data_IF_738042802896
#
_entry.id   IF_738042802896
#
_cell.length_a   1.000
_cell.length_b   1.000
_cell.length_c   1.000
_cell.angle_alpha   90.00
_cell.angle_beta   90.00
_cell.angle_gamma   90.00
#
_symmetry.space_group_name_H-M   'P 1'
#
loop_
_entity.id
_entity.type
_entity.pdbx_description
1 polymer ?
#
# COMPACT_ATOMS: atom_id res chain seq x y z
N UNK A 1 26.79 -9.98 18.71
CA UNK A 1 25.90 -9.28 19.74
C UNK A 1 26.32 -7.75 19.50
N UNK A 2 25.14 -7.24 18.64
CA UNK A 2 24.57 -6.08 18.29
C UNK A 2 24.28 -4.97 19.13
N UNK A 3 25.74 -4.62 19.20
CA UNK A 3 25.90 -2.84 20.13
C UNK A 3 24.63 -1.69 19.45
N UNK A 4 23.63 -1.60 20.22
CA UNK A 4 22.69 -0.75 20.59
C UNK A 4 23.23 0.36 20.48
N UNK A 5 22.89 1.36 19.30
CA UNK A 5 23.77 2.34 19.30
C UNK A 5 22.43 3.55 19.66
N UNK A 6 22.38 4.25 20.88
CA UNK A 6 21.22 5.13 21.04
C UNK A 6 20.75 6.46 20.27
N UNK A 7 21.90 6.88 19.09
CA UNK A 7 21.60 7.80 18.54
C UNK A 7 20.97 7.21 17.19
N UNK A 8 20.66 6.00 16.87
CA UNK A 8 20.54 5.77 15.86
C UNK A 8 18.99 5.59 15.43
N UNK A 9 18.49 6.81 15.01
CA UNK A 9 17.47 6.79 14.48
C UNK A 9 16.89 5.36 13.93
N UNK A 10 15.32 4.87 14.60
CA UNK A 10 14.95 3.62 14.38
C UNK A 10 13.73 3.42 13.43
N UNK A 11 13.10 5.28 13.28
CA UNK A 11 11.53 5.14 12.85
C UNK A 11 10.99 6.28 13.28
N UNK A 12 9.98 6.90 12.75
CA UNK A 12 9.30 7.97 12.80
C UNK A 12 7.89 8.04 12.85
N UNK A 13 7.14 8.34 13.23
CA UNK A 13 5.94 8.51 13.74
C UNK A 13 4.94 9.47 13.47
N UNK A 14 3.93 9.55 12.41
CA UNK A 14 2.88 11.00 11.87
C UNK A 14 1.77 10.33 11.98
N UNK A 15 0.85 11.31 12.81
CA UNK A 15 -0.63 11.12 12.49
C UNK A 15 -1.26 12.06 11.75
N UNK A 16 -2.52 12.05 11.41
CA UNK A 16 -3.33 12.48 10.44
C UNK A 16 -3.88 11.69 10.16
N UNK A 17 -5.00 12.54 8.81
CA UNK A 17 -6.23 11.80 8.30
C UNK A 17 -6.13 11.44 7.24
N UNK A 18 -7.31 10.62 7.20
CA UNK A 18 -7.12 9.76 6.00
C UNK A 18 -7.15 10.22 4.37
N UNK A 19 -7.82 11.41 4.94
CA UNK A 19 -7.70 12.77 3.34
C UNK A 19 -5.79 13.20 3.08
N UNK A 20 -5.09 12.69 4.59
CA UNK A 20 -3.12 12.85 3.91
C UNK A 20 -2.82 11.59 3.26
N UNK A 21 -3.38 10.47 3.49
CA UNK A 21 -2.75 9.46 3.65
C UNK A 21 -3.20 8.59 1.92
N UNK A 22 -4.87 9.45 1.74
CA UNK A 22 -4.68 8.64 0.12
C UNK A 22 -4.12 9.44 -0.90
N UNK A 23 -3.79 11.00 -0.72
CA UNK A 23 -2.71 10.95 -1.85
C UNK A 23 -1.63 11.00 -1.97
N UNK A 24 -0.81 10.41 -1.11
CA UNK A 24 0.31 9.53 -0.87
C UNK A 24 0.39 8.41 -1.61
N UNK A 25 -0.36 7.89 -1.11
CA UNK A 25 -0.70 6.05 -1.58
C UNK A 25 -1.00 5.86 -3.28
N UNK A 26 -1.91 7.54 -3.35
CA UNK A 26 -2.53 7.37 -4.90
C UNK A 26 -1.30 7.95 -5.63
N UNK A 27 -0.25 8.82 -5.12
CA UNK A 27 1.04 9.40 -5.75
C UNK A 27 2.04 8.15 -6.18
N UNK A 28 2.27 7.30 -5.17
CA UNK A 28 3.08 6.15 -4.86
C UNK A 28 2.52 4.89 -6.15
N UNK A 29 1.40 5.03 -6.87
CA UNK A 29 1.00 4.37 -8.05
C UNK A 29 0.97 2.57 -7.27
N UNK A 30 0.37 2.15 -6.05
CA UNK A 30 0.18 1.08 -5.50
C UNK A 30 -0.75 0.61 -5.82
N UNK A 31 -1.61 1.41 -6.00
CA UNK A 31 -3.26 0.83 -6.35
C UNK A 31 -3.66 1.02 -7.73
N UNK A 32 -3.04 0.52 -8.50
CA UNK A 32 -2.83 0.51 -10.22
C UNK A 32 -3.96 -1.20 -10.76
N UNK A 33 -5.00 -0.58 -10.85
CA UNK A 33 -6.51 -1.68 -10.99
C UNK A 33 -5.74 -2.08 -13.01
N UNK A 34 -4.93 -1.05 -13.57
CA UNK A 34 -4.83 -1.28 -15.05
C UNK A 34 -3.53 -2.29 -15.00
N UNK A 35 -2.92 -2.71 -14.32
CA UNK A 35 -1.61 -3.66 -14.25
C UNK A 35 -2.66 -4.78 -14.28
N UNK A 36 -2.04 -5.89 -15.35
CA UNK A 36 -2.58 -7.23 -15.98
C UNK A 36 -3.83 -6.82 -17.04
N UNK A 37 -4.51 -5.85 -16.98
CA UNK A 37 -5.70 -5.74 -17.78
C UNK A 37 -5.56 -5.06 -19.48
N UNK A 38 -6.05 -5.76 -20.39
CA UNK A 38 -5.73 -4.53 -21.44
C UNK A 38 -6.45 -3.24 -21.33
N UNK A 39 -7.30 -2.87 -20.90
CA UNK A 39 -7.93 -1.68 -20.53
C UNK A 39 -7.23 -0.98 -19.21
N UNK A 40 -7.09 0.44 -19.51
CA UNK A 40 -7.45 1.57 -18.13
C UNK A 40 -8.56 1.83 -17.54
N UNK A 41 -8.58 0.82 -16.07
CA UNK A 41 -9.15 1.11 -15.39
C UNK A 41 -8.89 2.21 -14.32
N UNK A 42 -9.74 3.38 -14.60
CA UNK A 42 -9.37 4.62 -13.80
C UNK A 42 -10.71 4.69 -13.04
N UNK A 43 -11.07 5.30 -11.97
CA UNK A 43 -11.47 5.68 -10.66
C UNK A 43 -12.64 6.64 -11.05
N UNK A 44 -13.64 6.70 -11.87
CA UNK A 44 -14.27 7.74 -12.64
C UNK A 44 -15.65 7.25 -11.79
N UNK A 45 -16.47 8.76 -11.81
CA UNK A 45 -17.69 8.70 -11.19
C UNK A 45 -18.51 7.81 -12.35
N UNK A 46 -18.57 7.62 -13.39
CA UNK A 46 -19.24 7.12 -14.46
C UNK A 46 -19.34 5.50 -14.84
N UNK A 47 -17.77 5.20 -13.90
CA UNK A 47 -17.67 3.73 -13.80
C UNK A 47 -17.88 2.88 -12.50
N UNK A 48 -18.64 3.55 -11.95
CA UNK A 48 -19.25 3.11 -10.84
C UNK A 48 -20.12 1.81 -11.12
N UNK A 49 -21.05 1.46 -11.71
CA UNK A 49 -21.50 0.16 -11.97
C UNK A 49 -20.39 -1.33 -13.00
N UNK A 50 -19.41 -0.66 -13.37
CA UNK A 50 -18.12 -1.40 -13.69
C UNK A 50 -17.38 -1.68 -11.99
N UNK A 51 -17.17 -0.78 -11.71
CA UNK A 51 -16.45 -1.04 -9.96
C UNK A 51 -17.33 -1.82 -9.45
N UNK A 52 -18.59 -1.90 -9.14
CA UNK A 52 -19.34 -3.14 -8.25
C UNK A 52 -19.52 -4.19 -9.40
N UNK A 53 -19.53 -4.57 -10.21
CA UNK A 53 -19.06 -5.85 -10.98
C UNK A 53 -17.68 -6.37 -10.71
N UNK A 54 -16.80 -5.89 -10.76
CA UNK A 54 -15.72 -6.06 -10.25
C UNK A 54 -15.41 -6.43 -8.70
N UNK A 55 -16.73 -6.16 -7.84
CA UNK A 55 -16.74 -6.25 -6.27
C UNK A 55 -17.01 -7.19 -6.28
N UNK A 56 -18.35 -7.13 -7.01
CA UNK A 56 -19.39 -8.60 -6.67
C UNK A 56 -18.82 -9.96 -7.54
N UNK A 57 -18.54 -9.37 -8.35
CA UNK A 57 -18.29 -10.93 -9.15
C UNK A 57 -17.10 -12.02 -9.14
N UNK A 58 -16.19 -11.28 -8.20
CA UNK A 58 -14.91 -12.28 -7.81
C UNK A 58 -15.43 -12.43 -6.22
N UNK A 59 -14.79 -13.53 -5.47
CA UNK A 59 -14.91 -13.80 -4.19
C UNK A 59 -14.13 -12.69 -3.30
N UNK A 60 -12.82 -12.66 -4.22
CA UNK A 60 -11.75 -11.64 -3.63
C UNK A 60 -11.32 -10.53 -4.57
N UNK A 61 -11.67 -8.97 -4.00
CA UNK A 61 -11.20 -8.18 -5.06
C UNK A 61 -9.62 -7.72 -5.25
N UNK A 62 -9.07 -7.81 -6.27
CA UNK A 62 -7.68 -7.49 -6.54
C UNK A 62 -7.01 -7.01 -5.19
N UNK A 63 -5.76 -7.00 -4.96
CA UNK A 63 -5.02 -6.48 -3.76
C UNK A 63 -4.57 -4.65 -4.50
N UNK A 64 -4.85 -4.84 -5.58
CA UNK A 64 -4.10 -3.72 -6.23
C UNK A 64 -5.43 -2.65 -6.87
N UNK A 65 -6.81 -2.99 -6.08
CA UNK A 65 -7.90 -1.99 -6.26
C UNK A 65 -8.11 -0.91 -5.41
N UNK A 66 -7.80 0.25 -5.58
CA UNK A 66 -8.32 1.72 -4.64
C UNK A 66 -9.54 1.23 -4.11
N UNK A 67 -9.19 1.32 -2.52
CA UNK A 67 -10.65 1.31 -1.90
C UNK A 67 -10.10 1.65 -0.54
N UNK A 68 -10.81 2.97 -0.24
CA UNK A 68 -10.92 3.89 0.94
C UNK A 68 -10.62 2.91 2.08
N UNK A 69 -11.51 2.36 2.17
CA UNK A 69 -11.74 1.36 3.37
C UNK A 69 -10.74 0.31 3.85
N UNK A 70 -9.76 0.12 3.01
CA UNK A 70 -9.12 -0.48 2.80
C UNK A 70 -7.75 -0.05 2.94
N UNK A 71 -7.34 1.42 2.37
CA UNK A 71 -6.29 2.03 2.60
C UNK A 71 -6.49 2.68 4.34
N UNK A 72 -7.67 3.39 4.40
CA UNK A 72 -7.65 4.22 5.55
C UNK A 72 -9.06 4.00 6.12
N UNK A 73 -9.24 2.46 7.01
CA UNK A 73 -9.69 2.65 8.08
C UNK A 73 -9.75 3.76 8.84
N UNK A 74 -10.95 3.28 10.01
CA UNK A 74 -10.76 3.99 11.36
C UNK A 74 -9.94 3.50 11.89
N UNK A 75 -8.94 4.30 12.12
CA UNK A 75 -7.70 4.29 13.55
C UNK A 75 -6.62 3.71 11.87
N UNK A 76 -6.80 3.41 11.11
CA UNK A 76 -5.61 2.66 10.33
C UNK A 76 -4.60 3.24 10.29
N UNK A 77 -3.20 2.10 10.01
CA UNK A 77 -2.02 2.33 10.58
C UNK A 77 -1.39 1.89 8.86
N UNK A 78 -0.82 2.78 8.39
CA UNK A 78 0.74 2.53 6.74
C UNK A 78 1.85 3.10 7.91
N UNK A 79 2.37 1.79 7.20
CA UNK A 79 4.19 1.90 7.60
C UNK A 79 4.94 1.49 6.66
N UNK A 80 5.90 2.64 6.30
CA UNK A 80 7.16 2.22 5.29
C UNK A 80 7.90 1.46 6.22
N UNK A 81 8.42 0.72 5.97
CA UNK A 81 9.84 -0.57 6.25
C UNK A 81 11.04 -0.64 5.61
N UNK A 82 12.17 -0.20 6.11
CA UNK A 82 12.82 -0.27 4.85
C UNK A 82 14.07 -1.77 6.11
N UNK A 83 14.51 -2.48 5.30
CA UNK A 83 15.11 -3.67 5.62
C UNK A 83 16.09 -4.50 4.82
N UNK A 84 17.37 -4.68 5.85
CA UNK A 84 18.31 -4.80 5.04
C UNK A 84 18.54 -6.55 4.88
N UNK A 85 18.64 -6.75 3.51
CA UNK A 85 18.38 -8.21 3.26
C UNK A 85 20.04 -8.63 3.33
N UNK A 86 20.68 -9.58 4.63
CA UNK A 86 22.45 -9.87 4.31
C UNK A 86 22.74 -10.93 3.12
N UNK A 87 21.94 -11.58 3.24
CA UNK A 87 22.07 -12.74 2.01
C UNK A 87 22.16 -12.23 0.58
N UNK A 88 21.77 -11.07 0.09
CA UNK A 88 21.51 -10.51 -0.86
C UNK A 88 22.58 -9.04 -1.04
N UNK A 89 22.75 -9.13 0.30
CA UNK A 89 23.94 -7.37 0.07
C UNK A 89 22.71 -6.35 -0.04
N UNK A 90 21.59 -6.15 -0.21
CA UNK A 90 20.32 -5.12 -0.86
C UNK A 90 19.66 -4.76 0.41
N UNK A 91 19.35 -3.57 0.08
CA UNK A 91 18.31 -2.66 1.26
C UNK A 91 16.80 -2.83 -0.26
N UNK A 92 15.78 -3.24 0.92
CA UNK A 92 14.19 -3.46 0.58
C UNK A 92 13.55 -2.37 1.45
N UNK A 93 12.85 -2.20 0.30
CA UNK A 93 11.47 -1.23 1.42
C UNK A 93 10.06 -1.95 0.83
N UNK A 94 9.78 -2.23 2.28
CA UNK A 94 8.25 -2.77 2.00
C UNK A 94 6.58 -1.33 2.46
N UNK A 95 5.90 -1.46 1.78
CA UNK A 95 4.94 -0.50 2.40
C UNK A 95 3.79 -1.29 3.16
N UNK A 96 3.35 -0.94 4.12
CA UNK A 96 2.56 -2.59 4.92
C UNK A 96 0.72 -1.20 5.44
N UNK A 97 0.19 -1.89 5.25
CA UNK A 97 -1.62 -1.48 5.77
C UNK A 97 -1.81 -2.40 6.91
N UNK A 98 -1.34 -1.86 8.28
CA UNK A 98 -1.57 -2.45 9.12
C UNK A 98 -2.85 -3.31 9.95
N UNK A 99 -4.18 -3.04 9.38
CA UNK A 99 -4.97 -3.37 9.86
C UNK A 99 -5.17 -4.71 8.99
N UNK A 100 -4.75 -5.09 7.77
CA UNK A 100 -4.50 -6.43 6.59
C UNK A 100 -2.87 -6.21 6.18
N UNK A 101 -2.27 -7.17 6.50
CA UNK A 101 -0.90 -7.29 6.53
C UNK A 101 -0.84 -7.91 5.04
N UNK A 102 -0.33 -7.43 4.19
CA UNK A 102 0.08 -7.48 3.10
C UNK A 102 1.48 -6.65 2.59
N UNK A 103 2.26 -8.00 1.67
CA UNK A 103 3.78 -7.79 1.61
C UNK A 103 3.68 -6.71 0.36
N UNK A 104 4.02 -5.96 -0.03
CA UNK A 104 4.97 -5.53 -1.29
C UNK A 104 6.20 -5.38 -1.30
N UNK A 105 7.03 -6.13 -1.78
CA UNK A 105 8.29 -5.59 -2.30
C UNK A 105 8.32 -4.40 -3.01
N UNK A 106 8.98 -3.23 -2.65
CA UNK A 106 8.83 -2.36 -3.68
C UNK A 106 10.57 -2.84 -4.18
N UNK A 107 10.97 -3.24 -4.23
CA UNK A 107 12.72 -3.67 -5.02
C UNK A 107 12.23 -3.87 -6.81
N UNK A 108 10.96 -4.27 -6.86
CA UNK A 108 10.90 -4.22 -8.62
C UNK A 108 9.98 -3.25 -8.95
N UNK A 109 9.42 -2.09 -8.92
CA UNK A 109 8.78 -0.84 -9.24
C UNK A 109 9.98 -0.12 -9.96
#
# INVERSE_FOLDING_TARGET
>A
MCRNNPTLHRGSFWFGHAETILPIVAALGIFNNSIGHSTLHKLTADSFDERLRMIYDTDVPSPTMFRTSYIAPFAGNVAFLLYYCPDLGVLKSLLAFLNFMFFINISDV
#
